data_IF_422151864491
#
_entry.id   IF_422151864491
#
_cell.length_a   1.000
_cell.length_b   1.000
_cell.length_c   1.000
_cell.angle_alpha   90.00
_cell.angle_beta   90.00
_cell.angle_gamma   90.00
#
_symmetry.space_group_name_H-M   'P 1'
#
loop_
_entity.id
_entity.type
_entity.pdbx_description
1 polymer ?
#
# COMPACT_ATOMS: atom_id res chain seq x y z
N UNK A 1 0.85 -36.65 2.33
CA UNK A 1 1.58 -35.71 1.74
C UNK A 1 1.11 -34.89 0.71
N UNK A 2 0.48 -33.65 0.91
CA UNK A 2 -0.01 -32.73 -0.41
C UNK A 2 1.30 -32.24 -0.71
N UNK A 3 1.35 -32.47 -2.19
CA UNK A 3 2.61 -31.19 -2.30
C UNK A 3 1.77 -29.95 -2.75
N UNK A 4 3.07 -29.00 -1.79
CA UNK A 4 2.76 -27.56 -1.73
C UNK A 4 3.14 -27.13 -2.81
N UNK A 5 2.87 -26.37 -3.65
CA UNK A 5 2.63 -25.82 -5.54
C UNK A 5 3.50 -24.61 -4.22
N UNK A 6 4.96 -24.24 -5.20
CA UNK A 6 5.97 -23.33 -4.52
C UNK A 6 6.48 -22.73 -5.85
N UNK A 7 7.19 -21.69 -5.69
CA UNK A 7 7.95 -20.65 -7.15
C UNK A 7 9.23 -20.23 -6.34
N UNK A 8 9.81 -19.85 -6.86
CA UNK A 8 11.22 -18.86 -6.59
C UNK A 8 10.80 -17.55 -7.16
N UNK A 9 11.16 -16.61 -5.75
CA UNK A 9 10.77 -15.09 -6.50
C UNK A 9 11.84 -14.63 -7.27
N UNK A 10 11.82 -13.80 -7.98
CA UNK A 10 12.74 -13.76 -9.27
C UNK A 10 13.89 -12.36 -8.28
N UNK A 11 13.20 -11.58 -7.19
CA UNK A 11 14.01 -10.38 -6.71
C UNK A 11 14.75 -11.64 -5.62
N UNK A 12 14.20 -11.67 -4.47
CA UNK A 12 14.90 -12.54 -3.63
C UNK A 12 15.31 -13.78 -3.51
N UNK A 13 15.12 -14.35 -4.53
CA UNK A 13 15.71 -15.65 -4.98
C UNK A 13 15.30 -16.51 -3.67
N UNK A 14 14.52 -16.69 -2.98
CA UNK A 14 13.93 -17.81 -1.83
C UNK A 14 12.08 -18.12 -2.71
N UNK A 15 12.37 -19.97 -2.39
CA UNK A 15 11.44 -20.38 -2.83
C UNK A 15 10.03 -20.16 -1.40
N UNK A 16 9.14 -19.70 -2.21
CA UNK A 16 7.73 -19.29 -1.30
C UNK A 16 6.73 -20.38 -1.48
N UNK A 17 5.79 -20.37 -1.04
CA UNK A 17 4.74 -21.83 -0.69
C UNK A 17 3.54 -20.29 -1.67
N UNK A 18 2.56 -21.71 -3.11
CA UNK A 18 1.94 -21.00 -3.51
C UNK A 18 0.23 -21.21 -2.51
N UNK A 19 -0.55 -20.43 -2.46
CA UNK A 19 -1.59 -20.88 -1.89
C UNK A 19 -2.19 -21.84 -2.73
N UNK A 20 -2.82 -23.03 -1.76
CA UNK A 20 -3.79 -24.14 -2.65
C UNK A 20 -5.44 -23.99 -1.60
N UNK A 21 -5.29 -22.81 -0.94
CA UNK A 21 -6.48 -22.93 -0.46
C UNK A 21 -7.83 -22.29 -0.99
N UNK A 22 -7.76 -21.79 -2.48
CA UNK A 22 -8.70 -20.85 -2.77
C UNK A 22 -8.45 -19.44 -2.59
N UNK A 23 -8.20 -19.00 -1.27
CA UNK A 23 -8.45 -18.19 -0.89
C UNK A 23 -6.81 -17.38 -0.64
N UNK A 24 -7.01 -16.30 -1.58
CA UNK A 24 -5.72 -15.16 -2.07
C UNK A 24 -4.64 -16.16 -2.80
N UNK A 25 -3.53 -15.43 -3.63
CA UNK A 25 -2.77 -16.01 -4.15
C UNK A 25 -1.40 -16.86 -3.43
N UNK A 26 -1.59 -16.20 -2.88
CA UNK A 26 0.07 -16.01 -1.77
C UNK A 26 1.37 -15.49 -2.40
N UNK A 27 0.86 -13.99 -3.61
CA UNK A 27 2.16 -14.32 -4.18
C UNK A 27 1.49 -12.78 -5.27
N UNK A 28 2.10 -11.82 -6.12
CA UNK A 28 1.65 -10.74 -6.27
C UNK A 28 2.23 -10.90 -8.06
N UNK A 29 2.34 -9.66 -8.68
CA UNK A 29 2.96 -9.91 -9.94
C UNK A 29 3.66 -8.40 -10.16
N UNK A 30 4.85 -8.61 -10.81
CA UNK A 30 5.53 -7.55 -11.33
C UNK A 30 4.74 -6.82 -12.47
N UNK A 31 5.37 -5.37 -13.12
CA UNK A 31 5.45 -4.71 -14.32
C UNK A 31 5.47 -6.05 -15.32
N UNK A 32 6.37 -6.73 -15.07
CA UNK A 32 6.99 -7.65 -16.87
C UNK A 32 5.88 -9.18 -16.79
N UNK A 33 4.97 -9.40 -15.46
CA UNK A 33 4.34 -9.82 -15.55
C UNK A 33 4.61 -11.36 -14.43
N UNK A 34 5.98 -11.57 -13.85
CA UNK A 34 6.76 -12.31 -13.31
C UNK A 34 5.78 -12.49 -11.87
N UNK A 35 5.74 -13.79 -10.91
CA UNK A 35 5.34 -14.17 -9.94
C UNK A 35 6.69 -13.34 -8.72
N UNK A 36 6.13 -12.52 -7.57
CA UNK A 36 6.85 -11.74 -6.99
C UNK A 36 5.97 -12.60 -5.79
N UNK A 37 7.05 -12.33 -4.59
CA UNK A 37 6.50 -12.70 -3.38
C UNK A 37 5.80 -11.09 -2.76
N UNK A 38 5.28 -11.40 -1.62
CA UNK A 38 4.16 -10.20 -1.07
C UNK A 38 5.80 -9.27 -0.42
N UNK A 39 6.16 -9.78 0.28
CA UNK A 39 7.74 -8.95 0.79
C UNK A 39 8.58 -8.36 -0.22
N UNK A 40 9.02 -8.65 -1.25
CA UNK A 40 8.94 -8.18 -2.45
C UNK A 40 8.20 -6.98 -3.52
N UNK A 41 7.02 -7.33 -3.46
CA UNK A 41 6.07 -6.36 -3.71
C UNK A 41 5.50 -5.06 -2.61
N UNK A 42 6.18 -5.38 -1.28
CA UNK A 42 5.79 -4.27 -0.37
C UNK A 42 7.06 -3.55 -0.74
N UNK A 43 8.18 -4.14 -0.91
CA UNK A 43 9.61 -3.15 -1.36
C UNK A 43 9.44 -2.43 -2.32
N UNK A 44 9.17 -3.07 -3.89
CA UNK A 44 8.86 -2.61 -4.54
C UNK A 44 7.48 -0.89 -4.46
N UNK A 45 6.49 -1.12 -4.16
CA UNK A 45 5.79 -0.22 -3.74
C UNK A 45 5.72 0.79 -2.96
N UNK A 46 7.18 0.61 -1.95
CA UNK A 46 8.24 1.43 -1.43
C UNK A 46 8.55 2.51 -2.43
N UNK A 47 9.18 1.78 -2.88
CA UNK A 47 10.29 2.32 -4.45
C UNK A 47 9.89 3.07 -5.08
N UNK A 48 8.89 2.43 -5.44
CA UNK A 48 8.00 3.11 -6.24
C UNK A 48 6.83 4.46 -5.90
N UNK A 49 6.90 4.63 -4.47
CA UNK A 49 6.72 5.88 -3.27
C UNK A 49 8.05 6.45 -3.64
N UNK A 50 9.09 6.45 -3.44
CA UNK A 50 10.17 6.93 -3.33
C UNK A 50 10.38 7.76 -4.41
N UNK A 51 10.33 6.94 -5.82
CA UNK A 51 10.81 7.69 -7.04
C UNK A 51 9.46 8.28 -7.83
N UNK A 52 8.53 8.53 -6.82
CA UNK A 52 7.22 9.65 -7.33
C UNK A 52 7.19 11.23 -7.25
N UNK A 53 7.26 12.00 -8.23
CA UNK A 53 7.22 13.19 -7.96
C UNK A 53 6.20 13.59 -7.33
N UNK A 54 6.09 15.08 -7.09
CA UNK A 54 5.00 15.72 -6.55
C UNK A 54 3.94 16.15 -7.10
N UNK A 55 2.91 15.80 -6.38
CA UNK A 55 1.55 15.38 -7.48
C UNK A 55 1.44 14.09 -8.10
N UNK A 56 2.29 13.23 -7.94
CA UNK A 56 2.16 11.74 -8.21
C UNK A 56 1.13 11.04 -7.44
N UNK A 57 0.26 9.89 -8.13
CA UNK A 57 -0.36 9.05 -7.67
C UNK A 57 -0.42 7.56 -6.88
N UNK A 58 -0.83 7.31 -6.14
CA UNK A 58 -0.56 5.58 -5.93
C UNK A 58 -2.27 5.30 -4.90
N UNK A 59 -2.71 3.78 -5.22
CA UNK A 59 -3.69 3.75 -4.53
C UNK A 59 -2.89 2.74 -3.18
N UNK A 60 -3.14 2.59 -2.35
CA UNK A 60 -3.19 2.11 -1.07
C UNK A 60 -4.70 1.45 -0.51
N UNK A 61 -4.27 0.99 0.93
CA UNK A 61 -5.51 0.38 1.81
C UNK A 61 -5.01 1.35 2.89
N UNK A 62 -6.34 1.98 3.44
CA UNK A 62 -6.29 2.57 5.10
C UNK A 62 -6.85 1.88 5.69
N UNK A 63 -6.38 1.79 7.25
CA UNK A 63 -7.01 0.72 8.12
C UNK A 63 -7.22 2.01 8.91
N UNK A 64 -8.37 2.26 9.07
CA UNK A 64 -8.87 3.34 10.16
C UNK A 64 -9.82 2.82 11.42
N UNK A 65 -9.56 1.46 11.84
CA UNK A 65 -9.40 0.41 12.99
C UNK A 65 -8.23 0.79 13.78
N UNK A 66 -7.21 0.65 13.07
CA UNK A 66 -5.79 0.64 13.77
C UNK A 66 -5.50 2.43 14.55
N UNK A 67 -5.33 2.56 15.45
CA UNK A 67 -4.35 3.33 16.16
C UNK A 67 -2.60 3.81 16.07
N UNK A 68 -1.69 4.69 15.48
CA UNK A 68 -2.16 5.34 14.96
C UNK A 68 -2.60 4.71 13.23
N UNK A 69 -3.35 5.48 12.53
CA UNK A 69 -3.85 4.95 11.69
C UNK A 69 -2.81 3.92 10.68
N UNK A 70 -3.15 2.99 9.55
CA UNK A 70 -1.96 2.47 8.57
C UNK A 70 -2.20 2.59 7.14
N UNK A 71 -1.42 2.94 6.43
CA UNK A 71 -1.31 2.89 4.92
C UNK A 71 -1.54 1.48 4.75
N UNK A 72 -1.36 0.76 4.03
CA UNK A 72 -0.57 -0.21 3.02
C UNK A 72 -1.18 -0.45 1.89
N UNK A 73 -0.07 -1.72 1.32
CA UNK A 73 -0.43 -2.40 -0.38
C UNK A 73 -1.14 -3.23 0.27
N UNK A 74 -2.11 -3.80 -0.55
CA UNK A 74 -2.97 -5.25 -1.08
C UNK A 74 -2.34 -6.34 -0.14
N UNK A 75 -1.26 -6.77 -0.32
CA UNK A 75 -0.83 -7.27 1.09
C UNK A 75 -0.42 -7.17 2.16
N UNK A 76 -0.25 -6.15 2.23
CA UNK A 76 0.04 -5.68 3.86
C UNK A 76 1.42 -5.97 3.98
N UNK A 77 2.27 -6.14 3.17
CA UNK A 77 3.84 -6.21 3.56
C UNK A 77 4.17 -4.54 3.62
N UNK A 78 3.73 -3.47 2.86
CA UNK A 78 4.52 -2.56 2.90
C UNK A 78 3.52 -1.58 4.37
N UNK A 79 3.73 -1.17 5.44
CA UNK A 79 2.92 -0.54 6.12
C UNK A 79 3.29 0.92 6.53
N UNK A 80 2.53 2.09 6.21
CA UNK A 80 2.96 3.22 6.77
C UNK A 80 2.37 3.91 7.61
N UNK A 81 2.56 4.36 9.04
CA UNK A 81 1.69 5.13 9.83
C UNK A 81 1.69 6.59 9.47
N UNK A 82 0.37 6.84 9.90
CA UNK A 82 0.15 8.14 9.54
C UNK A 82 0.31 8.76 10.96
N UNK A 83 1.12 10.50 10.41
CA UNK A 83 1.11 11.28 11.76
C UNK A 83 -0.06 12.18 11.68
N UNK A 84 -0.46 12.31 11.29
CA UNK A 84 -1.71 13.16 11.17
C UNK A 84 -3.33 12.33 10.35
N UNK A 85 -4.33 12.90 10.87
CA UNK A 85 -5.30 12.60 10.31
C UNK A 85 -6.62 13.50 10.45
N UNK A 86 -7.23 13.23 9.87
CA UNK A 86 -8.77 14.06 9.72
C UNK A 86 -9.97 13.90 9.00
N UNK A 87 -10.84 14.14 9.83
CA UNK A 87 -12.34 13.46 9.26
C UNK A 87 -13.33 14.90 8.44
N UNK A 88 -13.68 14.48 7.46
CA UNK A 88 -14.78 15.95 6.94
C UNK A 88 -15.77 14.61 6.36
N UNK A 89 -16.53 15.82 5.30
CA UNK A 89 -17.68 15.67 4.94
C UNK A 89 -17.51 15.15 2.64
N UNK A 90 -18.15 14.09 2.05
CA UNK A 90 -18.18 13.88 1.18
C UNK A 90 -19.63 14.08 0.28
N UNK A 91 -19.80 15.06 -0.75
CA UNK A 91 -21.38 15.13 -0.85
C UNK A 91 -21.41 14.08 -1.01
N UNK A 92 -20.83 12.96 -2.04
CA UNK A 92 -21.78 11.73 -2.85
C UNK A 92 -21.68 10.38 -1.31
N UNK A 93 -20.43 10.47 -1.00
CA UNK A 93 -20.03 9.29 -0.44
C UNK A 93 -20.45 9.33 1.31
N UNK A 94 -21.01 10.87 1.93
CA UNK A 94 -21.05 11.16 2.91
C UNK A 94 -19.85 11.45 3.99
N UNK A 95 -18.63 10.54 3.80
CA UNK A 95 -17.62 10.58 4.86
C UNK A 95 -16.95 11.03 3.80
N UNK A 96 -15.40 11.06 4.69
CA UNK A 96 -13.99 11.77 3.99
C UNK A 96 -13.14 11.74 4.86
N UNK A 97 -12.02 10.62 4.83
CA UNK A 97 -10.75 10.64 5.93
C UNK A 97 -9.70 10.99 5.06
N UNK A 98 -8.89 11.82 6.04
CA UNK A 98 -7.55 12.77 5.37
C UNK A 98 -6.68 11.84 6.35
N UNK A 99 -5.83 11.34 5.84
CA UNK A 99 -4.38 10.95 6.29
C UNK A 99 -3.38 11.66 5.95
N UNK A 100 -2.48 12.08 6.42
CA UNK A 100 -0.94 12.29 6.13
C UNK A 100 0.04 11.50 6.68
N UNK A 101 0.97 11.30 5.94
CA UNK A 101 1.95 9.98 6.25
C UNK A 101 3.35 10.32 5.63
N UNK A 102 4.57 9.52 6.09
CA UNK A 102 5.56 9.49 5.26
C UNK A 102 6.92 10.00 6.46
N UNK A 103 7.59 10.43 5.28
CA UNK A 103 9.06 10.51 5.79
C UNK A 103 10.02 10.97 4.91
N UNK A 104 11.23 11.86 5.19
CA UNK A 104 12.61 12.28 4.38
C UNK A 104 12.89 11.49 3.81
N UNK A 105 12.92 9.87 3.65
CA UNK A 105 12.97 8.91 2.75
C UNK A 105 12.26 8.66 1.56
N UNK A 106 10.54 8.69 1.83
CA UNK A 106 9.47 8.11 1.05
C UNK A 106 8.90 9.55 0.41
N UNK A 107 9.54 11.11 1.17
CA UNK A 107 8.67 12.34 1.36
C UNK A 107 7.24 12.23 1.87
N UNK A 108 6.69 13.37 1.84
CA UNK A 108 5.27 13.80 2.63
C UNK A 108 4.03 13.13 1.56
N UNK A 109 3.17 12.52 1.80
CA UNK A 109 2.12 11.87 1.19
C UNK A 109 0.87 12.27 1.77
N UNK A 110 -0.14 13.02 1.34
CA UNK A 110 -1.64 12.81 1.46
C UNK A 110 -2.87 11.57 1.28
N UNK A 111 -3.30 11.36 2.07
CA UNK A 111 -4.18 10.15 1.34
C UNK A 111 -6.12 10.39 1.93
N UNK A 112 -6.75 9.98 0.83
CA UNK A 112 -8.28 10.08 0.98
C UNK A 112 -8.62 9.10 0.88
N UNK A 113 -9.26 8.95 2.00
CA UNK A 113 -10.62 7.82 1.81
C UNK A 113 -12.09 8.44 1.55
N UNK A 114 -12.85 7.56 0.63
CA UNK A 114 -14.26 8.33 0.65
C UNK A 114 -15.10 7.03 1.18
N UNK A 115 -16.00 7.47 1.59
CA UNK A 115 -17.37 6.49 2.32
C UNK A 115 -16.77 5.84 3.68
N UNK A 116 -18.01 5.16 4.49
CA UNK A 116 -17.43 4.56 6.22
C UNK A 116 -16.96 3.26 5.52
N UNK A 117 -17.35 2.63 4.68
CA UNK A 117 -16.82 0.85 4.72
C UNK A 117 -15.98 0.99 3.16
N UNK A 118 -14.97 1.74 3.07
CA UNK A 118 -13.98 1.07 1.92
C UNK A 118 -12.52 1.31 2.74
N UNK A 119 -11.78 0.53 2.27
CA UNK A 119 -10.02 0.79 2.25
C UNK A 119 -9.22 1.90 1.41
N UNK A 120 -10.21 1.46 0.16
CA UNK A 120 -9.47 2.50 -0.74
C UNK A 120 -8.63 3.98 -0.65
N UNK A 121 -7.25 4.32 -0.06
CA UNK A 121 -7.21 5.04 0.05
C UNK A 121 -6.42 5.52 -1.42
N UNK A 122 -6.79 7.12 -1.72
CA UNK A 122 -6.07 7.61 -2.79
C UNK A 122 -4.68 8.59 -2.34
N UNK A 123 -3.85 8.11 -2.93
CA UNK A 123 -2.13 8.88 -2.25
C UNK A 123 -1.61 9.61 -2.73
N UNK A 124 -1.68 10.90 -2.36
CA UNK A 124 -0.88 11.89 -3.24
C UNK A 124 0.69 12.57 -3.23
N UNK A 125 1.71 12.61 -3.65
CA UNK A 125 3.17 12.79 -3.36
C UNK A 125 2.78 14.49 -2.84
N UNK A 126 3.41 14.92 -1.63
CA UNK A 126 3.32 16.71 -1.58
C UNK A 126 4.33 16.81 -2.21
N UNK A 127 4.17 18.48 -2.21
CA UNK A 127 5.52 18.88 -2.76
C UNK A 127 6.59 19.21 -1.49
N UNK A 128 7.60 19.10 -1.24
CA UNK A 128 8.40 19.67 0.33
C UNK A 128 8.06 21.42 -0.11
N UNK A 129 7.45 21.81 1.18
CA UNK A 129 7.54 23.27 1.50
C UNK A 129 8.99 23.79 1.77
N UNK A 130 9.41 24.42 0.89
CA UNK A 130 10.28 25.40 0.57
C UNK A 130 10.76 25.80 2.07
N UNK A 131 11.52 26.16 3.22
CA UNK A 131 11.69 26.38 4.26
C UNK A 131 12.39 27.68 4.04
#
# INVERSE_FOLDING_TARGET
>A
MKKVKAFECPICKKTKPISTSGVGTGYGKNVAGETICYDCCGKLDLQRMEDAKPGDRVHLYLNTEKHPRVVSNWPGSLKLNCYASSNGSHNIAGTREDVWFGNDEIGHWWGVQYGEYTQICHCTKLKRRSV
#
